data_IF_775307613587
#
_entry.id   IF_775307613587
#
_cell.length_a   1.000
_cell.length_b   1.000
_cell.length_c   1.000
_cell.angle_alpha   90.00
_cell.angle_beta   90.00
_cell.angle_gamma   90.00
#
_symmetry.space_group_name_H-M   'P 1'
#
loop_
_entity.id
_entity.type
_entity.pdbx_description
1 polymer ?
#
# COMPACT_ATOMS: atom_id res chain seq x y z
N UNK A 1 39.80 -66.45 -10.31
CA UNK A 1 39.45 -65.99 -8.74
C UNK A 1 40.29 -64.49 -8.84
N UNK A 2 40.88 -63.96 -10.16
CA UNK A 2 42.09 -62.60 -10.60
C UNK A 2 41.71 -61.62 -11.15
N UNK A 3 40.33 -61.25 -10.70
CA UNK A 3 39.77 -60.33 -12.37
C UNK A 3 38.92 -58.86 -11.14
N UNK A 4 39.25 -59.48 -9.55
CA UNK A 4 38.31 -57.65 -8.97
C UNK A 4 39.47 -56.41 -8.51
N UNK A 5 40.73 -56.97 -9.22
CA UNK A 5 41.60 -55.74 -8.58
C UNK A 5 42.20 -54.25 -9.71
N UNK A 6 41.39 -54.17 -10.77
CA UNK A 6 41.28 -52.87 -11.47
C UNK A 6 39.99 -52.27 -12.15
N UNK A 7 38.88 -52.50 -11.05
CA UNK A 7 37.78 -51.36 -11.21
C UNK A 7 38.07 -49.88 -12.29
N UNK A 8 37.74 -49.44 -13.42
CA UNK A 8 37.23 -48.42 -13.89
C UNK A 8 37.90 -47.49 -13.08
N UNK A 9 36.92 -47.45 -11.58
CA UNK A 9 36.86 -46.73 -10.39
C UNK A 9 38.33 -45.86 -9.87
N UNK A 10 38.86 -47.80 -9.31
CA UNK A 10 40.23 -47.56 -9.08
C UNK A 10 41.51 -46.99 -9.90
N UNK A 11 42.01 -46.90 -11.23
CA UNK A 11 41.78 -46.95 -11.96
C UNK A 11 42.02 -45.23 -12.18
N UNK A 12 40.59 -44.68 -12.46
CA UNK A 12 40.77 -42.88 -12.74
C UNK A 12 40.93 -42.35 -10.77
N UNK A 13 40.77 -43.02 -9.75
CA UNK A 13 41.70 -42.39 -8.72
C UNK A 13 42.86 -42.87 -8.19
N UNK A 14 43.34 -43.69 -9.28
CA UNK A 14 44.64 -43.58 -8.98
C UNK A 14 45.72 -42.78 -10.50
N UNK A 15 45.20 -42.59 -11.51
CA UNK A 15 45.30 -41.43 -12.50
C UNK A 15 45.47 -40.01 -11.73
N UNK A 16 44.01 -39.24 -11.53
CA UNK A 16 44.36 -38.22 -10.54
C UNK A 16 45.10 -37.94 -9.41
N UNK A 17 45.77 -39.21 -8.50
CA UNK A 17 46.42 -39.09 -7.65
C UNK A 17 48.26 -38.77 -8.21
N UNK A 18 48.13 -39.62 -9.65
CA UNK A 18 50.02 -39.30 -10.22
C UNK A 18 49.77 -38.25 -10.58
N UNK A 19 48.50 -37.76 -11.38
CA UNK A 19 48.55 -36.59 -12.04
C UNK A 19 48.76 -35.39 -11.15
N UNK A 20 48.25 -35.09 -9.91
CA UNK A 20 48.07 -33.88 -8.68
C UNK A 20 49.93 -34.21 -8.45
N UNK A 21 50.27 -35.59 -8.07
CA UNK A 21 51.67 -35.38 -7.63
C UNK A 21 52.40 -35.22 -8.66
N UNK A 22 52.33 -35.50 -9.61
CA UNK A 22 53.47 -34.66 -11.04
C UNK A 22 53.13 -33.30 -11.27
N UNK A 23 52.21 -32.91 -10.62
CA UNK A 23 51.63 -31.54 -10.76
C UNK A 23 52.20 -30.73 -9.48
N UNK A 24 52.29 -31.06 -8.29
CA UNK A 24 53.24 -31.01 -7.14
C UNK A 24 54.33 -30.91 -7.15
N UNK A 25 54.65 -32.24 -8.02
CA UNK A 25 56.66 -31.93 -7.99
C UNK A 25 57.22 -30.89 -9.07
N UNK A 26 56.03 -30.68 -9.91
CA UNK A 26 56.79 -29.45 -11.12
C UNK A 26 56.49 -28.34 -10.52
N UNK A 27 55.68 -28.13 -9.57
CA UNK A 27 55.27 -26.57 -9.07
C UNK A 27 56.64 -26.54 -7.84
N UNK A 28 57.02 -27.72 -7.36
CA UNK A 28 58.02 -27.29 -6.23
C UNK A 28 59.29 -27.36 -7.11
N UNK A 29 59.35 -27.63 -8.57
CA UNK A 29 60.47 -27.58 -8.98
C UNK A 29 60.67 -26.21 -9.73
N UNK A 30 59.85 -25.11 -9.97
CA UNK A 30 59.73 -24.20 -10.31
C UNK A 30 59.86 -23.21 -9.76
N UNK A 31 60.80 -22.76 -9.91
CA UNK A 31 61.59 -21.29 -8.88
C UNK A 31 60.66 -20.38 -9.26
N UNK A 32 60.26 -19.53 -7.62
CA UNK A 32 59.37 -18.48 -7.66
C UNK A 32 59.73 -17.39 -8.73
N UNK A 33 58.66 -17.65 -9.54
CA UNK A 33 59.09 -16.34 -10.30
C UNK A 33 58.34 -15.29 -10.20
N UNK A 34 59.19 -14.50 -9.96
CA UNK A 34 59.02 -12.67 -9.60
C UNK A 34 58.18 -12.03 -10.64
N UNK A 35 56.73 -11.87 -10.32
CA UNK A 35 56.25 -10.73 -11.32
C UNK A 35 56.58 -9.51 -11.45
N UNK A 36 56.74 -8.75 -12.61
CA UNK A 36 57.20 -7.31 -12.29
C UNK A 36 55.70 -6.43 -11.41
N UNK A 37 56.24 -5.29 -10.74
CA UNK A 37 54.87 -4.93 -9.93
C UNK A 37 54.03 -4.28 -10.57
N UNK A 38 54.13 -3.98 -12.37
CA UNK A 38 52.73 -3.60 -12.83
C UNK A 38 51.96 -4.62 -13.50
N UNK A 39 52.50 -6.16 -13.24
CA UNK A 39 51.79 -7.09 -13.11
C UNK A 39 50.81 -7.20 -12.10
N UNK A 40 51.62 -7.20 -10.98
CA UNK A 40 51.20 -7.49 -9.76
C UNK A 40 49.63 -6.54 -9.12
N UNK A 41 50.05 -5.43 -9.77
CA UNK A 41 48.82 -4.35 -9.60
C UNK A 41 47.72 -4.63 -10.35
N UNK A 42 48.02 -5.03 -12.00
CA UNK A 42 47.06 -5.53 -12.42
C UNK A 42 46.16 -6.20 -11.99
N UNK A 43 46.77 -7.54 -11.99
CA UNK A 43 45.74 -8.64 -11.07
C UNK A 43 45.00 -8.18 -9.86
N UNK A 44 45.90 -8.13 -8.46
CA UNK A 44 45.04 -7.01 -7.41
C UNK A 44 43.56 -6.03 -7.95
N UNK A 45 43.86 -5.18 -8.86
CA UNK A 45 42.98 -4.41 -9.45
C UNK A 45 41.81 -5.70 -10.08
N UNK A 46 42.30 -6.80 -10.71
CA UNK A 46 41.46 -7.69 -11.31
C UNK A 46 40.28 -8.08 -10.52
N UNK A 47 41.18 -8.50 -9.25
CA UNK A 47 40.34 -9.49 -8.26
C UNK A 47 39.66 -8.71 -7.32
N UNK A 48 40.04 -7.23 -7.00
CA UNK A 48 39.04 -6.38 -6.30
C UNK A 48 37.73 -6.02 -7.56
N UNK A 49 37.81 -6.12 -8.42
CA UNK A 49 36.89 -5.76 -9.56
C UNK A 49 35.95 -7.22 -9.32
N UNK A 50 36.43 -8.37 -9.27
CA UNK A 50 35.57 -9.89 -9.29
C UNK A 50 34.82 -9.90 -7.96
N UNK A 51 35.43 -9.17 -6.96
CA UNK A 51 35.02 -9.38 -5.85
C UNK A 51 33.77 -8.26 -5.33
N UNK A 52 34.13 -7.24 -6.21
CA UNK A 52 32.87 -6.31 -5.87
C UNK A 52 31.37 -7.20 -6.88
N UNK A 53 32.52 -7.97 -8.31
CA UNK A 53 31.03 -8.19 -8.86
C UNK A 53 30.13 -9.23 -8.49
N UNK A 54 31.11 -10.08 -7.50
CA UNK A 54 30.29 -10.99 -6.88
C UNK A 54 29.36 -11.09 -5.66
N UNK A 55 30.00 -9.49 -5.06
CA UNK A 55 29.12 -9.17 -3.96
C UNK A 55 27.73 -8.11 -4.27
N UNK A 56 27.81 -7.62 -5.54
CA UNK A 56 26.35 -7.09 -6.12
C UNK A 56 26.02 -7.93 -6.71
N UNK A 57 26.03 -8.78 -6.96
CA UNK A 57 25.78 -10.32 -7.92
C UNK A 57 24.87 -10.46 -6.25
N UNK A 58 25.06 -11.22 -5.14
CA UNK A 58 24.81 -11.60 -4.22
C UNK A 58 23.26 -10.27 -3.58
N UNK A 59 23.67 -9.03 -3.61
CA UNK A 59 23.09 -8.09 -3.41
C UNK A 59 21.64 -8.47 -4.20
N UNK A 60 21.95 -7.87 -5.09
CA UNK A 60 20.53 -7.90 -6.41
C UNK A 60 20.17 -9.28 -6.31
N UNK A 61 20.53 -10.61 -5.57
CA UNK A 61 19.76 -11.52 -5.43
C UNK A 61 18.88 -11.33 -4.31
N UNK A 62 19.12 -10.79 -3.32
CA UNK A 62 18.68 -10.73 -1.50
C UNK A 62 17.57 -9.42 -2.13
N UNK A 63 17.83 -8.27 -2.88
CA UNK A 63 16.83 -7.59 -2.98
C UNK A 63 15.74 -8.06 -4.19
N UNK A 64 15.90 -8.59 -4.53
CA UNK A 64 14.94 -9.03 -5.74
C UNK A 64 14.00 -10.06 -4.37
N UNK A 65 14.39 -10.81 -3.95
CA UNK A 65 13.76 -12.14 -2.86
C UNK A 65 13.14 -11.01 -2.03
N UNK A 66 13.63 -10.21 -1.08
CA UNK A 66 12.65 -9.17 -0.58
C UNK A 66 11.77 -8.81 -0.72
N UNK A 67 11.81 -7.96 -2.33
CA UNK A 67 11.02 -7.55 -2.90
C UNK A 67 10.08 -8.32 -3.15
N UNK A 68 10.21 -9.70 -3.68
CA UNK A 68 8.65 -10.93 -4.46
C UNK A 68 8.30 -11.24 -2.49
N UNK A 69 9.03 -11.48 -1.74
CA UNK A 69 8.91 -11.75 0.05
C UNK A 69 7.05 -10.24 0.40
N UNK A 70 7.98 -9.44 -0.06
CA UNK A 70 6.79 -7.88 0.15
C UNK A 70 5.86 -8.19 -0.97
N UNK A 71 5.80 -7.85 -2.01
CA UNK A 71 4.99 -8.64 -2.79
C UNK A 71 3.83 -9.81 -2.65
N UNK A 72 4.23 -10.95 -2.12
CA UNK A 72 3.48 -12.35 -1.56
C UNK A 72 2.68 -11.72 -0.47
N UNK A 73 3.70 -11.30 0.67
CA UNK A 73 2.96 -10.49 1.93
C UNK A 73 1.91 -9.31 1.66
N UNK A 74 2.15 -8.83 0.62
CA UNK A 74 1.16 -7.70 0.46
C UNK A 74 0.21 -8.50 -0.67
N UNK A 75 0.02 -9.18 -1.49
CA UNK A 75 -1.35 -10.39 -1.90
C UNK A 75 -1.64 -11.16 -1.15
N UNK A 76 -1.34 -11.58 0.16
CA UNK A 76 -2.05 -12.50 1.07
C UNK A 76 -2.74 -11.70 1.85
N UNK A 77 -2.13 -10.58 2.49
CA UNK A 77 -3.05 -9.60 3.08
C UNK A 77 -4.11 -9.17 2.82
N UNK A 78 -3.44 -8.70 1.48
CA UNK A 78 -5.18 -8.34 0.61
C UNK A 78 -5.99 -9.38 0.07
N UNK A 79 -5.89 -10.34 0.45
CA UNK A 79 -6.80 -11.53 0.10
C UNK A 79 -7.65 -11.69 1.32
N UNK A 80 -6.98 -11.70 2.22
CA UNK A 80 -7.16 -12.70 3.84
C UNK A 80 -8.59 -11.70 4.66
N UNK A 81 -9.10 -10.33 4.20
CA UNK A 81 -10.53 -10.26 4.24
C UNK A 81 -11.03 -8.85 3.81
N UNK A 82 -12.41 -8.80 4.38
CA UNK A 82 -13.09 -7.79 3.59
C UNK A 82 -12.28 -6.14 4.31
N UNK A 83 -12.26 -6.47 5.95
CA UNK A 83 -11.83 -5.98 7.07
C UNK A 83 -10.26 -5.01 7.08
N UNK A 84 -9.39 -6.56 6.17
CA UNK A 84 -8.22 -5.79 5.89
C UNK A 84 -8.20 -4.96 4.43
N UNK A 85 -8.60 -5.28 3.60
CA UNK A 85 -9.28 -3.92 2.46
C UNK A 85 -9.66 -2.88 2.63
N UNK A 86 -10.25 -2.67 3.88
CA UNK A 86 -10.79 -1.20 4.53
C UNK A 86 -9.61 -0.34 4.98
N UNK A 87 -9.07 -1.41 5.68
CA UNK A 87 -7.32 -0.83 6.56
C UNK A 87 -6.44 -0.62 5.68
N UNK A 88 -6.33 -1.31 4.30
CA UNK A 88 -5.60 -1.08 3.06
C UNK A 88 -5.90 0.28 2.14
N UNK A 89 -7.28 0.78 2.67
CA UNK A 89 -7.78 1.65 2.05
C UNK A 89 -7.30 3.22 2.64
N UNK A 90 -7.61 2.78 3.38
CA UNK A 90 -7.13 3.71 5.11
C UNK A 90 -5.32 3.98 5.17
N UNK A 91 -4.71 3.09 3.95
CA UNK A 91 -3.29 3.17 3.46
C UNK A 91 -3.08 4.19 2.12
N UNK A 92 -3.69 4.44 1.58
CA UNK A 92 -3.96 5.39 0.76
C UNK A 92 -4.09 6.42 1.23
N UNK A 93 -4.77 7.20 2.05
CA UNK A 93 -4.10 8.04 2.89
C UNK A 93 -2.94 8.84 3.28
N UNK A 94 -2.58 9.68 2.71
CA UNK A 94 -1.17 11.00 2.51
C UNK A 94 -2.41 11.72 3.47
N UNK A 95 -1.32 11.63 4.62
CA UNK A 95 -1.09 12.85 5.44
C UNK A 95 0.04 13.61 5.24
N UNK A 96 -0.63 14.99 4.65
CA UNK A 96 0.30 16.01 4.23
C UNK A 96 0.18 16.99 5.54
N UNK A 97 0.97 17.84 6.13
CA UNK A 97 1.53 19.11 7.23
C UNK A 97 -0.03 19.77 7.41
N UNK A 98 -0.49 19.91 6.39
CA UNK A 98 -1.78 21.16 6.15
C UNK A 98 -3.14 20.18 6.26
N UNK A 99 -3.19 18.90 5.00
CA UNK A 99 -4.37 18.80 4.44
C UNK A 99 -4.22 16.73 4.10
N UNK A 100 -5.26 16.35 4.23
CA UNK A 100 -5.10 14.83 4.35
C UNK A 100 -6.35 14.53 3.24
N UNK A 101 -5.09 13.98 2.26
CA UNK A 101 -5.95 13.62 0.67
C UNK A 101 -6.49 11.95 0.74
N UNK A 102 -7.54 12.04 0.26
CA UNK A 102 -8.51 10.73 0.07
C UNK A 102 -8.00 10.36 -1.68
N UNK A 103 -7.31 9.26 -1.88
CA UNK A 103 -7.97 8.65 -3.58
C UNK A 103 -8.42 7.53 -3.12
N UNK A 104 -9.80 7.27 -4.16
CA UNK A 104 -10.00 6.29 -4.09
C UNK A 104 -9.68 5.49 -5.45
N UNK A 105 -10.18 3.97 -4.93
CA UNK A 105 -10.00 3.46 -6.53
C UNK A 105 -11.08 2.67 -6.71
N UNK A 106 -11.63 2.65 -7.90
CA UNK A 106 -13.41 1.68 -8.42
C UNK A 106 -13.12 2.33 -10.45
N UNK A 107 -14.24 1.57 -10.57
CA UNK A 107 -14.61 1.66 -11.80
C UNK A 107 -16.29 2.48 -11.94
N UNK A 108 -16.83 2.85 -11.20
CA UNK A 108 -18.03 3.65 -11.07
C UNK A 108 -18.11 4.45 -11.17
N UNK A 109 -19.36 4.90 -12.67
CA UNK A 109 -19.70 5.99 -13.31
C UNK A 109 -21.06 6.27 -12.89
N UNK A 110 -21.77 5.72 -11.99
CA UNK A 110 -22.87 6.09 -11.71
C UNK A 110 -23.09 5.89 -10.40
N UNK A 111 -24.25 6.11 -10.01
CA UNK A 111 -24.63 5.98 -8.29
C UNK A 111 -26.12 5.80 -8.48
N UNK A 112 -26.85 5.17 -7.91
CA UNK A 112 -28.35 5.34 -7.39
C UNK A 112 -28.56 6.70 -6.74
N UNK A 113 -29.99 7.76 -6.52
CA UNK A 113 -29.80 8.80 -6.14
C UNK A 113 -29.97 7.97 -4.37
N UNK A 114 -29.94 9.12 -3.56
CA UNK A 114 -29.56 8.53 -2.27
C UNK A 114 -30.69 9.47 -1.71
N UNK A 115 -31.23 9.54 -0.51
CA UNK A 115 -32.69 10.21 0.20
C UNK A 115 -31.86 9.98 1.79
N UNK A 116 -32.34 11.28 2.18
CA UNK A 116 -32.18 11.28 3.71
C UNK A 116 -33.68 10.88 3.64
N UNK A 117 -33.76 9.66 5.25
CA UNK A 117 -34.82 9.74 5.69
C UNK A 117 -35.29 10.34 6.66
N UNK A 118 -33.96 11.26 7.67
CA UNK A 118 -33.53 11.75 8.24
C UNK A 118 -33.20 12.49 8.54
N UNK A 119 -33.74 14.18 8.92
CA UNK A 119 -33.53 15.62 8.92
C UNK A 119 -33.28 16.21 10.48
N UNK A 120 -32.07 16.61 10.99
CA UNK A 120 -32.24 17.78 12.37
C UNK A 120 -33.39 18.19 12.21
N UNK A 121 -34.21 18.80 13.57
CA UNK A 121 -35.11 19.90 13.50
C UNK A 121 -34.84 20.77 13.37
N UNK A 122 -35.15 22.25 12.90
CA UNK A 122 -35.08 23.17 12.48
C UNK A 122 -34.39 23.13 11.22
N UNK A 123 -33.57 22.02 10.10
CA UNK A 123 -33.02 21.95 9.20
C UNK A 123 -34.15 21.63 7.98
N UNK A 124 -33.85 22.83 6.99
CA UNK A 124 -34.33 22.75 5.67
C UNK A 124 -33.21 22.63 4.71
N UNK A 125 -34.09 22.03 3.31
CA UNK A 125 -33.38 21.68 2.52
C UNK A 125 -33.19 23.02 1.55
N UNK A 126 -32.10 23.42 1.51
CA UNK A 126 -31.52 24.69 0.65
C UNK A 126 -30.72 24.45 -0.99
N UNK A 127 -30.12 23.46 -0.85
CA UNK A 127 -29.79 23.31 -2.68
C UNK A 127 -29.72 21.74 -2.68
N UNK A 128 -30.07 20.88 -3.42
CA UNK A 128 -29.68 20.04 -4.59
C UNK A 128 -29.03 19.99 -5.81
N UNK A 129 -27.98 19.54 -5.81
CA UNK A 129 -27.39 19.21 -7.22
C UNK A 129 -27.20 17.87 -6.80
N UNK A 130 -28.20 17.11 -8.35
CA UNK A 130 -28.16 15.95 -9.09
C UNK A 130 -27.11 15.64 -10.00
N UNK A 131 -26.25 15.38 -10.11
CA UNK A 131 -24.95 15.20 -11.47
C UNK A 131 -24.84 13.57 -11.22
N UNK A 132 -23.16 13.67 -11.75
CA UNK A 132 -22.83 12.68 -11.42
C UNK A 132 -22.17 12.44 -9.41
N UNK A 133 -22.09 13.46 -9.06
CA UNK A 133 -21.91 13.60 -7.34
C UNK A 133 -23.28 14.01 -7.42
N UNK A 134 -23.51 13.75 -6.03
CA UNK A 134 -25.23 13.92 -5.27
C UNK A 134 -24.38 14.86 -3.99
N UNK A 135 -25.53 16.16 -3.85
CA UNK A 135 -24.96 16.99 -3.02
C UNK A 135 -26.25 17.75 -3.17
N UNK A 136 -26.47 17.59 -1.11
CA UNK A 136 -27.62 18.56 -0.67
C UNK A 136 -26.89 19.27 0.23
N UNK A 137 -27.51 20.13 0.96
CA UNK A 137 -27.16 21.25 1.50
C UNK A 137 -28.17 21.90 2.02
N UNK A 138 -28.27 21.56 3.36
CA UNK A 138 -29.35 21.94 4.29
C UNK A 138 -28.66 22.78 5.27
N UNK A 139 -29.69 24.39 6.04
CA UNK A 139 -29.25 25.07 6.89
C UNK A 139 -30.55 25.14 8.10
N UNK A 140 -30.20 25.83 8.67
CA UNK A 140 -31.48 26.37 9.47
C UNK A 140 -31.77 27.93 9.06
N UNK A 141 -32.94 27.69 9.03
CA UNK A 141 -33.43 29.40 8.48
C UNK A 141 -33.50 30.29 9.72
N UNK A 142 -33.56 29.66 11.07
CA UNK A 142 -33.37 30.81 12.42
C UNK A 142 -32.16 30.39 12.53
N UNK A 143 -31.04 30.06 12.61
CA UNK A 143 -29.89 29.80 12.97
C UNK A 143 -28.98 29.53 11.91
N UNK A 144 -28.69 30.05 10.81
CA UNK A 144 -27.80 30.58 9.51
C UNK A 144 -26.10 29.74 9.73
N UNK A 145 -25.67 29.58 11.20
CA UNK A 145 -24.92 29.11 11.32
C UNK A 145 -24.82 27.58 11.61
N UNK A 146 -25.99 26.70 12.03
CA UNK A 146 -26.29 25.67 11.95
C UNK A 146 -26.66 24.84 10.50
N UNK A 147 -26.29 23.93 10.09
CA UNK A 147 -26.03 23.32 8.98
C UNK A 147 -25.23 22.20 8.71
N UNK A 148 -25.55 21.59 7.53
CA UNK A 148 -25.03 20.85 7.03
C UNK A 148 -24.91 20.30 5.74
N UNK A 149 -23.99 19.45 5.20
CA UNK A 149 -23.48 19.05 3.62
C UNK A 149 -23.61 17.88 3.60
N UNK A 150 -24.69 16.86 2.34
CA UNK A 150 -24.35 15.61 2.67
C UNK A 150 -23.86 15.68 0.48
N UNK A 151 -22.33 15.05 0.97
CA UNK A 151 -21.58 14.64 -0.28
C UNK A 151 -22.25 12.92 -0.79
N UNK A 152 -22.42 12.69 -1.67
CA UNK A 152 -22.11 11.07 -2.27
C UNK A 152 -21.69 11.24 -3.67
N UNK A 153 -20.73 10.10 -3.60
CA UNK A 153 -19.68 10.36 -4.63
C UNK A 153 -20.18 8.65 -5.00
N UNK A 154 -19.38 8.28 -6.39
CA UNK A 154 -19.43 7.22 -7.13
C UNK A 154 -18.09 7.21 -6.73
N UNK A 155 -17.80 6.00 -6.25
CA UNK A 155 -15.83 5.16 -5.92
C UNK A 155 -15.44 5.28 -7.98
N UNK A 156 -14.25 5.82 -7.68
CA UNK A 156 -14.05 5.92 -9.25
C UNK A 156 -12.40 6.36 -8.63
N UNK A 157 -11.80 5.91 -9.95
CA UNK A 157 -9.97 6.29 -9.64
C UNK A 157 -9.48 7.42 -10.06
N UNK A 158 -10.59 8.47 -10.57
CA UNK A 158 -9.82 10.20 -11.00
C UNK A 158 -10.90 10.68 -9.99
N UNK A 159 -11.23 10.49 -8.75
CA UNK A 159 -11.88 11.36 -7.94
C UNK A 159 -11.13 11.15 -6.37
N UNK A 160 -10.99 11.52 -5.74
CA UNK A 160 -10.86 11.68 -4.29
C UNK A 160 -11.10 12.86 -3.54
N UNK A 161 -11.12 13.27 -2.12
CA UNK A 161 -11.37 13.80 -1.24
C UNK A 161 -10.54 14.53 -1.00
N UNK A 162 -10.44 15.81 -0.80
CA UNK A 162 -9.00 17.06 0.06
C UNK A 162 -9.68 17.44 0.96
N UNK A 163 -9.68 17.11 2.53
CA UNK A 163 -9.73 17.65 3.45
C UNK A 163 -8.70 18.69 3.96
N UNK A 164 -8.79 19.96 3.55
CA UNK A 164 -7.69 21.12 4.48
C UNK A 164 -7.93 21.30 5.94
N UNK A 165 -6.81 21.85 6.93
CA UNK A 165 -6.78 21.92 8.26
C UNK A 165 -6.71 20.30 8.82
N UNK A 166 -6.24 19.62 8.78
CA UNK A 166 -6.70 18.16 9.25
C UNK A 166 -5.39 17.97 10.12
N UNK A 167 -4.07 18.73 10.16
CA UNK A 167 -3.34 18.77 11.71
C UNK A 167 -4.12 19.45 13.03
N UNK A 168 -5.16 19.68 12.98
CA UNK A 168 -5.94 20.17 14.37
C UNK A 168 -7.24 19.44 14.36
N UNK A 169 -7.15 18.87 13.64
CA UNK A 169 -8.92 17.12 13.86
C UNK A 169 -8.15 16.46 14.46
N UNK A 170 -9.00 16.05 15.39
CA UNK A 170 -9.29 15.28 16.12
C UNK A 170 -9.84 13.99 15.62
N UNK A 171 -9.13 12.67 15.28
CA UNK A 171 -9.83 11.79 14.20
C UNK A 171 -10.20 10.59 15.04
N UNK A 172 -11.55 10.46 14.64
CA UNK A 172 -12.16 8.94 15.83
C UNK A 172 -12.89 7.91 14.77
N UNK A 173 -12.27 7.10 14.86
CA UNK A 173 -12.92 5.88 13.90
C UNK A 173 -14.26 5.14 14.29
N UNK A 174 -15.04 5.05 13.66
CA UNK A 174 -16.16 4.65 13.85
C UNK A 174 -17.04 3.48 12.70
N UNK A 175 -18.21 3.24 12.91
CA UNK A 175 -18.94 1.75 12.23
C UNK A 175 -20.17 2.80 11.56
N UNK A 176 -20.23 2.80 10.66
CA UNK A 176 -21.95 3.23 9.84
C UNK A 176 -22.48 1.88 9.04
N UNK A 177 -23.29 1.47 9.50
CA UNK A 177 -23.80 -0.30 9.42
C UNK A 177 -22.88 -0.95 9.53
N UNK A 178 -22.13 -1.60 8.21
CA UNK A 178 -21.32 -2.50 7.81
C UNK A 178 -19.83 -1.91 7.76
N UNK A 179 -19.98 -0.25 7.31
CA UNK A 179 -18.89 0.09 6.67
C UNK A 179 -18.28 0.99 7.73
N UNK A 180 -16.56 1.27 7.37
CA UNK A 180 -15.24 2.12 8.75
C UNK A 180 -15.79 3.29 8.20
N UNK A 181 -16.20 4.02 9.18
CA UNK A 181 -16.17 5.46 8.97
C UNK A 181 -15.31 6.17 9.53
N UNK A 182 -15.04 7.38 9.33
CA UNK A 182 -13.98 8.49 10.08
C UNK A 182 -14.86 10.13 10.37
N UNK A 183 -14.13 9.89 11.32
CA UNK A 183 -15.15 10.93 12.03
C UNK A 183 -13.87 12.20 12.35
N UNK A 184 -14.12 13.52 11.34
CA UNK A 184 -12.98 14.81 11.78
C UNK A 184 -13.72 15.74 12.89
N UNK A 185 -13.40 15.85 13.91
CA UNK A 185 -13.74 16.94 14.76
C UNK A 185 -12.93 18.11 15.01
N UNK A 186 -13.08 19.02 14.61
CA UNK A 186 -12.79 20.60 14.67
C UNK A 186 -13.50 21.55 15.36
N UNK A 187 -12.67 22.72 15.51
CA UNK A 187 -13.68 23.47 16.90
C UNK A 187 -14.48 23.82 16.53
N UNK A 188 -15.38 23.92 15.48
CA UNK A 188 -16.07 24.75 15.06
C UNK A 188 -17.49 23.87 13.76
N UNK A 189 -16.69 22.39 13.54
CA UNK A 189 -17.21 21.57 13.14
C UNK A 189 -17.06 20.32 12.89
N UNK A 190 -17.38 19.39 11.68
CA UNK A 190 -17.46 17.82 11.83
C UNK A 190 -17.83 17.37 10.37
N UNK A 191 -16.92 16.53 10.32
CA UNK A 191 -16.96 15.71 9.17
C UNK A 191 -16.60 14.55 8.94
N UNK A 192 -17.57 13.60 8.51
CA UNK A 192 -17.70 12.59 8.56
C UNK A 192 -18.07 11.94 7.42
N UNK A 193 -16.88 10.80 7.16
CA UNK A 193 -16.67 10.16 5.40
C UNK A 193 -16.58 8.48 5.97
N UNK A 194 -17.33 8.08 4.93
CA UNK A 194 -17.20 6.42 4.85
C UNK A 194 -17.55 6.31 3.83
N UNK A 195 -17.36 5.33 3.11
CA UNK A 195 -17.27 4.23 2.11
C UNK A 195 -18.28 3.32 1.84
N UNK A 196 -18.90 2.74 1.13
CA UNK A 196 -19.36 1.34 0.75
C UNK A 196 -18.78 0.94 -0.42
N UNK A 197 -18.15 0.14 -0.38
CA UNK A 197 -17.34 -0.82 -1.53
C UNK A 197 -18.19 -2.05 -2.05
N UNK A 198 -19.09 -2.12 -1.55
CA UNK A 198 -20.09 -3.60 -1.97
C UNK A 198 -21.66 -2.32 -3.26
N UNK A 199 -21.38 -0.82 -2.14
CA UNK A 199 -22.43 -0.17 -3.96
C UNK A 199 -21.82 0.63 -4.38
N UNK A 200 -19.91 0.68 -4.75
CA UNK A 200 -18.89 1.42 -5.29
C UNK A 200 -19.49 2.73 -4.84
N UNK A 201 -19.70 3.89 -3.74
CA UNK A 201 -20.22 4.73 -3.28
C UNK A 201 -19.17 5.45 -2.17
N UNK A 202 -18.84 6.47 -2.14
CA UNK A 202 -18.24 7.70 -0.80
C UNK A 202 -18.94 8.61 -0.81
N UNK A 203 -19.36 8.47 0.70
CA UNK A 203 -20.14 9.56 2.04
C UNK A 203 -19.12 10.46 2.06
N UNK A 204 -19.49 11.91 2.11
CA UNK A 204 -19.73 12.75 3.10
C UNK A 204 -20.49 13.53 3.77
N UNK A 205 -20.40 14.01 4.79
CA UNK A 205 -21.55 14.70 5.91
C UNK A 205 -20.55 15.59 6.51
N UNK A 206 -20.92 16.83 6.40
CA UNK A 206 -19.81 17.92 6.68
C UNK A 206 -21.01 19.33 7.56
N UNK A 207 -20.26 19.59 8.57
CA UNK A 207 -21.39 20.62 9.40
C UNK A 207 -21.19 20.89 10.75
N UNK A 208 -22.05 21.77 11.07
CA UNK A 208 -21.75 22.27 12.75
C UNK A 208 -23.34 21.94 13.26
N UNK A 209 -23.40 20.91 12.86
CA UNK A 209 -24.33 20.22 13.91
C UNK A 209 -23.23 18.84 15.20
N UNK A 210 -24.25 18.77 16.02
CA UNK A 210 -23.77 17.29 17.10
C UNK A 210 -22.85 16.27 16.18
N UNK A 211 -21.83 15.52 17.02
CA UNK A 211 -21.57 13.89 16.04
C UNK A 211 -22.66 13.77 16.44
N UNK A 212 -23.56 13.29 16.83
CA UNK A 212 -24.60 12.52 17.51
C UNK A 212 -25.59 12.56 15.77
N UNK A 213 -25.85 14.06 15.45
CA UNK A 213 -26.46 14.14 14.42
C UNK A 213 -26.29 14.01 13.25
N UNK A 214 -25.00 13.99 13.35
CA UNK A 214 -24.13 13.31 11.61
C UNK A 214 -24.32 11.77 11.80
N UNK A 215 -24.36 11.24 12.54
CA UNK A 215 -24.19 9.87 12.76
C UNK A 215 -25.81 9.93 12.41
N UNK A 216 -26.86 10.49 12.73
CA UNK A 216 -28.09 10.01 12.32
C UNK A 216 -28.12 10.09 11.16
N UNK A 217 -27.66 11.25 10.76
CA UNK A 217 -27.73 11.95 9.19
C UNK A 217 -27.14 10.14 8.07
N UNK A 218 -26.22 10.10 8.72
CA UNK A 218 -25.37 9.20 8.01
C UNK A 218 -26.06 7.97 8.09
N UNK A 219 -26.66 7.14 8.95
CA UNK A 219 -27.26 6.09 9.09
C UNK A 219 -28.86 6.17 7.87
N UNK A 220 -29.79 7.62 8.12
CA UNK A 220 -30.55 7.91 7.60
C UNK A 220 -30.58 7.88 6.02
N UNK A 221 -29.20 8.14 5.32
CA UNK A 221 -28.86 8.17 4.10
C UNK A 221 -28.98 6.74 3.38
N UNK A 222 -30.06 6.64 2.40
CA UNK A 222 -30.56 5.25 1.52
C UNK A 222 -30.58 5.23 0.36
N UNK A 223 -30.72 4.71 -0.54
CA UNK A 223 -30.79 4.24 -1.77
C UNK A 223 -32.19 5.08 -2.03
N UNK A 224 -32.38 5.84 -3.00
CA UNK A 224 -34.15 6.08 -3.59
C UNK A 224 -34.41 4.39 -3.90
N UNK A 225 -36.21 4.19 -3.75
CA UNK A 225 -36.64 2.93 -4.14
C UNK A 225 -37.17 3.46 -5.92
#
# INVERSE_FOLDING_TARGET
MKDELFTDEALEAALTTIQKKHLDDLLDSMEPHDFSEEFEQKMAKLQRQERRHTQLRRLTRWAVAALLAVVMGLGLFLSASTEARADALTWLRREYSRYTSYLFKGDQDQIPRYVLTWVPEGCELYKEENTVDQTYVYYDPDDPARGFTVAVMPLSDDRGIVLDGTEDAEITMLQIRDCSAQLYTFPDHYILIWMDENAGVVFSVTGTLTAEELLQIAEGLVPEK
#
